data_IF_713172515497
#
_entry.id   IF_713172515497
#
_cell.length_a   1.000
_cell.length_b   1.000
_cell.length_c   1.000
_cell.angle_alpha   90.00
_cell.angle_beta   90.00
_cell.angle_gamma   90.00
#
_symmetry.space_group_name_H-M   'P 1'
#
loop_
_entity.id
_entity.type
_entity.pdbx_description
1 polymer ?
#
# COMPACT_ATOMS: atom_id res chain seq x y z
N UNK A 1 0.76 -37.05 -22.63
CA UNK A 1 1.19 -35.41 -22.57
C UNK A 1 2.08 -34.82 -21.59
N UNK A 2 2.91 -34.81 -21.53
CA UNK A 2 3.72 -34.21 -20.77
C UNK A 2 3.70 -32.50 -20.84
N UNK A 3 2.73 -32.08 -20.08
CA UNK A 3 2.78 -30.49 -20.05
C UNK A 3 3.46 -29.88 -18.99
N UNK A 4 4.57 -29.58 -19.38
CA UNK A 4 5.72 -28.66 -18.72
C UNK A 4 5.35 -27.53 -17.96
N UNK A 5 4.21 -27.78 -16.85
CA UNK A 5 3.35 -26.85 -15.69
C UNK A 5 3.94 -26.18 -15.32
N UNK A 6 3.93 -24.97 -15.49
CA UNK A 6 4.76 -23.66 -14.55
C UNK A 6 4.17 -24.26 -13.08
N UNK A 7 5.32 -24.56 -12.07
CA UNK A 7 4.66 -24.88 -10.57
C UNK A 7 3.81 -23.19 -10.26
N UNK A 8 2.80 -23.66 -9.53
CA UNK A 8 2.27 -22.44 -9.01
C UNK A 8 1.67 -23.25 -7.69
N UNK A 9 1.18 -22.01 -6.71
CA UNK A 9 0.67 -22.42 -5.51
C UNK A 9 -0.96 -21.66 -5.78
N UNK A 10 -1.57 -22.40 -5.86
CA UNK A 10 -3.09 -21.82 -5.74
C UNK A 10 -3.83 -21.76 -4.01
N UNK A 11 -4.53 -20.67 -3.90
CA UNK A 11 -5.35 -20.62 -2.65
C UNK A 11 -6.60 -20.02 -2.91
N UNK A 12 -8.10 -20.47 -2.53
CA UNK A 12 -8.95 -19.71 -2.54
C UNK A 12 -9.43 -19.20 -0.93
N UNK A 13 -9.70 -18.02 -0.31
CA UNK A 13 -10.01 -17.83 0.58
C UNK A 13 -11.22 -17.34 0.25
N UNK A 14 -12.63 -17.57 0.90
CA UNK A 14 -14.02 -17.37 0.95
C UNK A 14 -14.77 -16.66 2.33
N UNK A 15 -14.01 -15.59 1.95
CA UNK A 15 -14.57 -14.50 3.28
C UNK A 15 -16.16 -13.53 2.98
N UNK A 16 -17.08 -13.74 3.82
CA UNK A 16 -18.65 -13.26 3.74
C UNK A 16 -18.98 -13.31 1.73
N UNK A 17 -18.72 -12.06 0.99
CA UNK A 17 -20.04 -12.19 -0.34
C UNK A 17 -18.40 -12.38 -1.24
N UNK A 18 -17.24 -12.49 -0.80
CA UNK A 18 -15.76 -12.66 -1.32
C UNK A 18 -15.38 -13.63 -1.43
N UNK A 19 -14.95 -14.28 -3.01
CA UNK A 19 -13.73 -15.11 -3.11
C UNK A 19 -12.52 -14.38 -3.01
N UNK A 20 -11.20 -14.42 -2.63
CA UNK A 20 -9.77 -14.23 -2.58
C UNK A 20 -9.08 -15.34 -3.31
N UNK A 21 -8.37 -14.88 -4.53
CA UNK A 21 -7.85 -15.69 -5.37
C UNK A 21 -6.44 -15.03 -5.22
N UNK A 22 -5.59 -16.72 -4.69
CA UNK A 22 -4.14 -16.04 -4.61
C UNK A 22 -3.05 -17.29 -5.71
N UNK A 23 -2.96 -16.75 -6.71
CA UNK A 23 -1.53 -17.79 -7.44
C UNK A 23 -0.13 -17.47 -7.22
N UNK A 24 0.40 -17.56 -6.67
CA UNK A 24 1.89 -17.82 -6.26
C UNK A 24 2.56 -18.29 -7.85
N UNK A 25 3.26 -17.76 -8.28
CA UNK A 25 4.52 -18.56 -8.90
C UNK A 25 5.92 -17.69 -8.62
N UNK A 26 7.31 -18.80 -9.17
CA UNK A 26 8.18 -18.60 -8.88
C UNK A 26 9.33 -19.57 -9.53
N UNK A 27 10.56 -18.71 -9.71
CA UNK A 27 11.22 -19.01 -10.99
C UNK A 27 11.92 -20.47 -10.18
N UNK A 28 12.60 -20.51 -8.81
CA UNK A 28 12.63 -21.52 -8.08
C UNK A 28 11.45 -21.97 -7.10
N UNK A 29 10.19 -22.75 -7.95
CA UNK A 29 9.23 -22.93 -7.05
C UNK A 29 9.34 -23.78 -5.59
N UNK A 30 10.17 -24.87 -5.34
CA UNK A 30 10.92 -25.63 -4.56
C UNK A 30 11.35 -25.17 -3.24
N UNK A 31 11.94 -24.07 -3.37
CA UNK A 31 12.28 -23.28 -2.28
C UNK A 31 11.18 -22.07 -2.08
N UNK A 32 10.63 -21.40 -2.87
CA UNK A 32 9.77 -20.30 -2.68
C UNK A 32 8.04 -21.11 -1.86
N UNK A 33 7.71 -21.79 -2.17
CA UNK A 33 6.87 -22.83 -2.29
C UNK A 33 6.33 -22.18 -0.62
N UNK A 34 7.35 -22.70 0.65
CA UNK A 34 6.60 -22.49 2.02
C UNK A 34 6.62 -21.06 2.27
N UNK A 35 7.00 -19.74 1.75
CA UNK A 35 6.96 -18.48 1.36
C UNK A 35 5.74 -18.10 1.38
N UNK A 36 5.19 -18.71 -0.41
CA UNK A 36 3.92 -18.61 -1.07
C UNK A 36 2.86 -19.10 0.03
N UNK A 37 2.94 -20.47 1.00
CA UNK A 37 1.56 -20.97 1.98
C UNK A 37 2.14 -19.93 2.72
N UNK A 38 3.21 -19.34 3.64
CA UNK A 38 3.05 -18.48 4.50
C UNK A 38 1.90 -17.42 4.38
N UNK A 39 2.34 -16.50 3.22
CA UNK A 39 1.58 -15.55 2.25
C UNK A 39 0.45 -15.87 2.40
N UNK A 40 -0.47 -17.01 2.16
CA UNK A 40 -1.69 -17.16 2.31
C UNK A 40 -2.46 -17.94 3.26
N UNK A 41 -1.68 -18.29 4.10
CA UNK A 41 -2.30 -18.84 5.92
C UNK A 41 -2.04 -17.02 6.72
N UNK A 42 -1.53 -16.04 5.97
CA UNK A 42 -1.33 -15.00 6.99
C UNK A 42 -2.71 -13.88 6.76
N UNK A 43 -3.40 -14.37 5.82
CA UNK A 43 -5.04 -13.82 5.14
C UNK A 43 -5.67 -14.34 6.06
N UNK A 44 -6.14 -12.91 7.10
CA UNK A 44 -7.41 -12.96 7.71
C UNK A 44 -7.85 -11.68 7.46
N UNK A 45 -9.35 -11.70 8.05
CA UNK A 45 -10.19 -10.56 7.83
C UNK A 45 -9.59 -9.66 9.62
N UNK A 46 -9.83 -8.20 8.96
CA UNK A 46 -9.61 -7.16 10.04
C UNK A 46 -10.21 -7.42 11.10
N UNK A 47 -9.00 -7.99 12.34
CA UNK A 47 -10.12 -7.88 13.58
C UNK A 47 -10.91 -6.45 14.11
N UNK A 48 -11.64 -6.43 14.46
CA UNK A 48 -12.58 -5.65 15.22
C UNK A 48 -12.07 -4.51 16.03
N UNK A 49 -11.09 -5.01 17.35
CA UNK A 49 -10.08 -4.21 17.45
C UNK A 49 -9.36 -3.19 16.22
N UNK A 50 -9.10 -4.18 15.56
CA UNK A 50 -7.99 -3.16 14.74
C UNK A 50 -8.99 -1.86 13.62
N UNK A 51 -10.29 -2.45 13.67
CA UNK A 51 -11.05 -1.49 12.89
C UNK A 51 -11.29 -0.26 13.85
N UNK A 52 -11.16 -0.34 15.43
CA UNK A 52 -11.03 0.45 15.78
C UNK A 52 -10.05 1.27 16.89
N UNK A 53 -9.03 1.25 16.03
CA UNK A 53 -7.84 1.71 16.77
C UNK A 53 -7.73 3.26 15.55
N UNK A 54 -8.98 3.82 14.85
CA UNK A 54 -8.94 4.91 14.61
C UNK A 54 -9.21 4.63 13.15
N UNK A 55 -9.86 5.87 12.50
CA UNK A 55 -9.80 5.97 10.96
C UNK A 55 -8.36 5.97 10.57
N UNK A 56 -7.86 4.72 9.62
CA UNK A 56 -6.76 5.01 9.36
C UNK A 56 -6.30 5.72 8.10
N UNK A 57 -4.97 6.27 8.07
CA UNK A 57 -4.73 7.69 6.83
C UNK A 57 -5.17 7.21 5.68
N UNK A 58 -5.76 8.55 5.39
CA UNK A 58 -6.82 8.58 4.17
C UNK A 58 -5.79 9.10 3.08
N UNK A 59 -5.67 9.02 1.87
CA UNK A 59 -5.31 10.30 0.72
C UNK A 59 -6.31 10.71 0.56
N UNK A 60 -5.98 12.20 0.73
CA UNK A 60 -6.82 12.63 -0.40
C UNK A 60 -6.15 14.02 -0.97
N UNK A 61 -6.82 14.82 -1.94
CA UNK A 61 -5.85 15.88 -3.25
C UNK A 61 -6.42 17.18 -2.71
N UNK A 62 -5.65 18.09 -3.00
CA UNK A 62 -5.82 19.31 -2.69
C UNK A 62 -4.91 20.34 -3.90
N UNK A 63 -5.53 21.37 -4.61
CA UNK A 63 -4.49 22.20 -4.72
C UNK A 63 -3.54 22.81 -4.84
N UNK A 64 -2.27 23.06 -4.81
CA UNK A 64 -1.31 22.93 -3.91
C UNK A 64 -1.41 24.85 -3.64
N UNK A 65 -1.43 25.27 -2.41
CA UNK A 65 -1.93 26.97 -2.47
C UNK A 65 -0.56 27.70 -3.30
N UNK A 66 -0.91 29.08 -3.28
CA UNK A 66 0.38 29.80 -3.47
C UNK A 66 1.19 30.17 -2.30
N UNK A 67 2.31 29.54 -2.78
CA UNK A 67 3.41 29.85 -1.76
C UNK A 67 3.59 28.50 -0.66
N UNK A 68 2.64 27.83 -1.19
CA UNK A 68 3.29 26.22 -0.12
C UNK A 68 4.16 25.57 -0.77
N UNK A 69 4.84 25.26 0.66
CA UNK A 69 6.10 24.54 0.59
C UNK A 69 5.85 23.27 0.86
N UNK A 70 6.74 21.85 0.66
CA UNK A 70 6.27 20.62 1.16
C UNK A 70 6.30 20.72 2.57
N UNK A 71 7.25 21.67 3.33
CA UNK A 71 7.44 22.03 4.88
C UNK A 71 5.51 22.31 5.54
N UNK A 72 5.42 23.29 4.93
CA UNK A 72 4.42 24.08 5.15
C UNK A 72 2.86 22.80 4.98
N UNK A 73 3.17 22.46 3.84
CA UNK A 73 1.70 20.91 4.19
C UNK A 73 2.06 20.24 4.50
N UNK A 74 2.82 19.29 4.87
CA UNK A 74 3.42 18.72 6.21
C UNK A 74 3.40 18.79 7.86
N UNK A 75 2.89 19.74 7.85
CA UNK A 75 2.74 20.59 9.49
C UNK A 75 1.39 20.59 9.36
N UNK A 76 0.57 20.15 9.01
CA UNK A 76 -0.82 19.57 9.00
C UNK A 76 -1.38 18.44 9.18
N UNK A 77 0.05 17.50 8.52
CA UNK A 77 0.27 15.97 8.84
C UNK A 77 0.14 15.46 9.87
N UNK A 78 -0.23 14.52 10.86
CA UNK A 78 -0.38 13.88 12.34
C UNK A 78 0.97 12.62 11.72
N UNK A 79 1.95 12.72 11.15
CA UNK A 79 2.89 11.01 10.88
C UNK A 79 4.27 11.56 11.20
N UNK A 80 5.15 10.77 11.94
CA UNK A 80 6.30 10.76 12.27
C UNK A 80 7.19 11.09 10.61
N UNK A 81 8.14 11.88 10.28
CA UNK A 81 8.70 12.48 9.43
C UNK A 81 7.99 12.16 8.19
N UNK A 82 6.64 13.33 8.42
CA UNK A 82 5.36 14.06 7.36
C UNK A 82 6.29 14.77 6.45
N UNK A 83 7.16 15.44 6.26
CA UNK A 83 7.24 16.00 5.11
C UNK A 83 8.93 14.90 4.26
N UNK A 84 9.27 14.22 4.87
CA UNK A 84 9.67 13.38 3.96
C UNK A 84 8.68 12.03 3.29
N UNK A 85 7.84 11.62 3.76
CA UNK A 85 7.12 11.14 3.69
C UNK A 85 5.39 11.22 2.54
N UNK A 86 5.62 12.75 2.71
CA UNK A 86 4.76 13.64 2.05
C UNK A 86 5.59 13.75 0.77
N UNK A 87 6.91 13.79 0.73
CA UNK A 87 7.71 14.04 -0.79
C UNK A 87 7.92 12.75 -1.41
N UNK A 88 7.94 11.13 -0.39
CA UNK A 88 8.16 10.40 -1.35
C UNK A 88 6.39 10.49 -2.18
N UNK A 89 5.25 10.23 -1.15
CA UNK A 89 4.35 9.79 -1.82
C UNK A 89 3.74 10.73 -2.96
N UNK A 90 4.38 11.99 -3.55
CA UNK A 90 4.18 12.61 -4.33
C UNK A 90 5.44 12.91 -5.21
N UNK A 91 6.65 11.83 -5.29
CA UNK A 91 7.23 11.83 -6.22
C UNK A 91 8.44 12.59 -6.41
N UNK A 92 8.32 13.67 -5.35
CA UNK A 92 9.28 14.57 -4.65
C UNK A 92 10.74 14.38 -4.09
N UNK A 93 11.00 13.21 -3.96
CA UNK A 93 11.70 13.31 -2.59
C UNK A 93 13.13 13.00 -3.74
N UNK A 94 14.45 13.64 -2.81
CA UNK A 94 14.33 13.85 -1.31
C UNK A 94 14.14 15.48 -0.90
N UNK A 95 14.26 16.38 -2.08
CA UNK A 95 13.71 17.36 -2.11
C UNK A 95 12.93 18.80 -2.82
N UNK A 96 11.93 18.17 -3.73
CA UNK A 96 11.45 18.58 -4.81
C UNK A 96 10.08 19.42 -3.95
N UNK A 97 10.21 20.60 -4.76
CA UNK A 97 9.08 20.94 -3.77
C UNK A 97 8.05 21.27 -4.94
N UNK A 98 6.31 21.48 -4.41
CA UNK A 98 5.25 21.31 -5.43
C UNK A 98 5.49 22.97 -6.14
N UNK A 99 4.44 22.53 -7.25
CA UNK A 99 4.29 24.12 -7.89
C UNK A 99 2.57 24.20 -7.85
N UNK A 100 2.43 25.69 -7.56
CA UNK A 100 1.26 26.35 -6.85
C UNK A 100 0.30 25.63 -8.21
N UNK A 101 -0.86 25.29 -7.92
CA UNK A 101 -1.89 24.91 -8.54
C UNK A 101 -1.65 23.43 -9.05
N UNK A 102 -0.85 22.69 -9.40
CA UNK A 102 -0.89 21.31 -9.36
C UNK A 102 -1.40 20.76 -8.09
N UNK A 103 -2.40 19.48 -8.69
CA UNK A 103 -2.47 18.66 -7.25
C UNK A 103 -1.71 18.21 -6.31
N UNK A 104 -1.87 18.24 -5.26
CA UNK A 104 -0.73 17.02 -4.85
C UNK A 104 -1.73 15.96 -3.20
N UNK A 105 -1.08 14.93 -3.39
CA UNK A 105 -1.87 13.98 -2.53
C UNK A 105 -1.32 14.22 -1.35
N UNK A 106 -2.36 14.44 -0.18
CA UNK A 106 -2.40 14.86 1.36
C UNK A 106 -2.49 13.54 1.99
N UNK A 107 -1.98 13.47 3.37
CA UNK A 107 -2.21 12.45 4.24
C UNK A 107 -2.93 13.35 5.41
N UNK A 108 -4.25 12.43 5.63
CA UNK A 108 -4.92 12.52 6.94
C UNK A 108 -5.39 11.81 7.57
#
# INVERSE_FOLDING_TARGET
ASGGGSQSRLGAIDYSSLTYLFDGKAANFAAADPQLLAVIQSFRPMHPKELQAGPGYHIHYIQVPRGATMASLAASVRIPDAEAQLRLLNGLYPSGEPRTGDWIKMIK
#
